data_IF_940573143209
#
_entry.id   IF_940573143209
#
_cell.length_a   1.000
_cell.length_b   1.000
_cell.length_c   1.000
_cell.angle_alpha   90.00
_cell.angle_beta   90.00
_cell.angle_gamma   90.00
#
_symmetry.space_group_name_H-M   'P 1'
#
loop_
_entity.id
_entity.type
_entity.pdbx_description
1 polymer ?
#
# COMPACT_ATOMS: atom_id res chain seq x y z
N UNK A 1 9.12 -0.61 11.52
CA UNK A 1 8.98 -0.53 10.46
C UNK A 1 9.77 0.63 10.01
N UNK A 2 10.28 0.31 8.79
CA UNK A 2 10.84 1.72 7.76
C UNK A 2 10.09 1.70 6.37
N UNK A 3 9.77 3.04 6.12
CA UNK A 3 9.10 3.74 4.49
C UNK A 3 10.56 4.31 3.88
N UNK A 4 10.58 3.37 2.76
CA UNK A 4 11.69 3.63 1.45
C UNK A 4 11.00 3.90 0.42
N UNK A 5 11.17 4.93 -0.56
CA UNK A 5 10.07 5.33 -1.97
C UNK A 5 10.59 4.10 -2.61
N UNK A 6 9.15 3.28 -3.36
CA UNK A 6 9.28 2.81 -4.36
C UNK A 6 10.10 3.55 -5.77
N UNK A 7 9.93 4.69 -6.30
CA UNK A 7 10.40 5.12 -7.12
C UNK A 7 11.18 6.86 -6.21
N UNK A 8 12.72 6.64 -6.17
CA UNK A 8 13.38 7.78 -5.13
C UNK A 8 13.31 8.68 -5.85
N UNK A 9 13.10 9.34 -7.28
CA UNK A 9 12.92 10.65 -7.59
C UNK A 9 11.15 11.04 -7.12
N UNK A 10 10.46 10.10 -7.04
CA UNK A 10 8.78 10.28 -6.92
C UNK A 10 8.12 10.00 -5.73
N UNK A 11 8.73 10.42 -4.59
CA UNK A 11 8.42 9.81 -3.30
C UNK A 11 6.42 9.76 -3.23
N UNK A 12 6.15 8.61 -2.33
CA UNK A 12 4.70 8.81 -1.83
C UNK A 12 4.22 10.01 -1.53
N UNK A 13 5.13 11.03 -0.43
CA UNK A 13 4.74 12.17 -0.19
C UNK A 13 4.55 13.31 -0.97
N UNK A 14 4.75 13.18 -1.91
CA UNK A 14 4.60 13.89 -3.50
C UNK A 14 3.65 13.61 -4.18
N UNK A 15 3.40 11.71 -3.97
CA UNK A 15 2.13 12.02 -5.04
C UNK A 15 1.12 12.19 -4.40
N UNK A 16 0.98 12.67 -2.80
CA UNK A 16 0.17 12.45 -2.11
C UNK A 16 -0.30 14.43 -2.33
N UNK A 17 0.20 15.03 -2.65
CA UNK A 17 0.04 16.16 -2.77
C UNK A 17 -1.14 16.99 -3.98
N UNK A 18 -0.85 15.44 -4.82
CA UNK A 18 -1.56 15.88 -6.55
C UNK A 18 -2.64 15.85 -6.31
N UNK A 19 -3.51 16.40 -7.79
CA UNK A 19 -5.18 16.14 -7.82
C UNK A 19 -4.95 15.52 -8.91
N UNK A 20 -5.51 14.11 -9.17
CA UNK A 20 -5.55 13.17 -10.36
C UNK A 20 -6.98 12.98 -10.15
N UNK A 21 -7.39 12.70 -11.90
CA UNK A 21 -8.68 12.35 -11.98
C UNK A 21 -8.71 10.71 -12.04
N UNK A 22 -9.77 10.06 -11.41
CA UNK A 22 -10.45 8.67 -11.24
C UNK A 22 -9.73 7.65 -10.77
N UNK A 23 -10.09 6.50 -10.69
CA UNK A 23 -9.44 5.72 -9.34
C UNK A 23 -7.97 5.36 -9.12
N UNK A 24 -7.45 5.24 -8.17
CA UNK A 24 -6.10 5.11 -7.96
C UNK A 24 -5.61 3.75 -7.49
N UNK A 25 -4.74 2.82 -7.81
CA UNK A 25 -4.02 1.97 -7.63
C UNK A 25 -2.98 2.20 -6.67
N UNK A 26 -2.89 1.74 -5.00
CA UNK A 26 -1.92 1.35 -3.89
C UNK A 26 -0.85 0.53 -4.58
N UNK A 27 0.28 0.43 -4.92
CA UNK A 27 0.91 -0.90 -4.72
C UNK A 27 1.91 -0.94 -4.00
N UNK A 28 2.05 -1.83 -3.05
CA UNK A 28 2.73 -1.01 -1.64
C UNK A 28 3.91 -2.70 -1.55
N UNK A 29 4.98 -2.55 -2.02
CA UNK A 29 5.82 -4.14 -1.76
C UNK A 29 6.69 -3.97 0.32
N UNK A 30 6.64 -5.00 0.64
CA UNK A 30 7.17 -5.49 1.99
C UNK A 30 8.28 -6.25 1.71
N UNK A 31 9.41 -6.25 2.78
CA UNK A 31 10.17 -7.08 2.89
C UNK A 31 10.91 -6.72 4.32
N UNK A 32 10.98 -8.19 4.65
CA UNK A 32 10.89 -7.70 6.35
C UNK A 32 11.83 -9.38 6.29
N UNK A 33 12.55 -9.55 7.98
CA UNK A 33 13.11 -10.73 7.91
C UNK A 33 12.03 -12.10 8.25
N UNK A 34 12.69 -13.48 7.62
CA UNK A 34 12.15 -14.40 8.17
C UNK A 34 10.84 -14.33 9.22
N UNK A 35 11.60 -14.71 10.36
CA UNK A 35 10.87 -14.49 11.94
C UNK A 35 10.17 -13.93 12.13
N UNK A 36 10.35 -12.78 11.25
CA UNK A 36 8.61 -11.81 11.41
C UNK A 36 7.61 -11.70 10.79
N UNK A 37 7.49 -12.58 9.95
CA UNK A 37 6.57 -12.85 8.83
C UNK A 37 5.48 -12.85 9.24
N UNK A 38 5.01 -14.20 10.51
CA UNK A 38 3.96 -13.93 11.43
C UNK A 38 3.19 -12.69 11.81
N UNK A 39 3.91 -11.93 12.65
CA UNK A 39 3.77 -10.82 13.42
C UNK A 39 3.49 -9.87 12.00
N UNK A 40 4.10 -9.34 11.29
CA UNK A 40 3.62 -8.81 9.89
C UNK A 40 2.40 -9.15 9.05
N UNK A 41 1.81 -10.13 9.05
CA UNK A 41 0.79 -11.02 8.74
C UNK A 41 -0.58 -10.49 9.45
N UNK A 42 0.05 -10.08 11.01
CA UNK A 42 -1.53 -10.21 12.20
C UNK A 42 -1.47 -8.82 12.10
N UNK A 43 -0.46 -7.89 11.87
CA UNK A 43 -0.32 -6.03 11.80
C UNK A 43 -0.60 -5.80 10.51
N UNK A 44 -0.53 -6.34 9.73
CA UNK A 44 -1.29 -5.90 8.13
C UNK A 44 -2.44 -6.20 8.22
N UNK A 45 -3.25 -7.50 8.27
CA UNK A 45 -5.09 -7.83 8.49
C UNK A 45 -5.71 -7.04 9.27
N UNK A 46 -5.19 -5.82 10.72
CA UNK A 46 -5.62 -4.56 11.44
C UNK A 46 -5.70 -3.78 10.78
N UNK A 47 -4.18 -3.34 9.86
CA UNK A 47 -4.75 -2.16 8.91
C UNK A 47 -5.55 -2.29 7.80
N UNK A 48 -5.60 -3.54 7.02
CA UNK A 48 -6.36 -3.78 6.51
C UNK A 48 -7.83 -3.87 6.25
N UNK A 49 -7.79 -4.15 7.43
CA UNK A 49 -9.34 -4.09 8.24
C UNK A 49 -9.53 -2.41 8.17
N UNK A 50 -8.85 -1.97 8.72
CA UNK A 50 -8.99 -0.51 8.51
C UNK A 50 -9.50 0.43 7.62
N UNK A 51 -8.44 0.02 6.63
CA UNK A 51 -8.81 0.61 5.41
C UNK A 51 -10.17 0.46 4.68
N UNK A 52 -10.32 -1.03 4.93
CA UNK A 52 -11.73 -1.52 4.22
C UNK A 52 -12.54 -0.71 4.89
N UNK A 53 -12.68 -0.31 5.55
CA UNK A 53 -13.80 0.71 6.31
C UNK A 53 -13.43 2.15 6.25
N UNK A 54 -13.08 2.80 5.16
CA UNK A 54 -13.08 4.12 5.26
C UNK A 54 -13.74 4.39 3.93
N UNK A 55 -14.06 5.31 3.35
CA UNK A 55 -14.70 6.13 2.11
C UNK A 55 -14.10 6.12 0.93
N UNK A 56 -14.25 5.00 0.06
CA UNK A 56 -13.44 5.57 -1.25
C UNK A 56 -12.95 4.31 -1.71
N UNK A 57 -12.78 2.88 -0.49
CA UNK A 57 -12.02 2.25 -0.69
C UNK A 57 -12.74 0.96 -1.50
N UNK A 58 -12.25 0.77 -2.46
CA UNK A 58 -12.56 -0.59 -3.15
C UNK A 58 -12.67 -1.76 -2.99
N UNK A 59 -10.87 -2.19 -3.27
CA UNK A 59 -10.49 -3.80 -2.76
C UNK A 59 -8.63 -3.58 -2.12
N UNK A 60 -8.44 -5.11 -1.84
CA UNK A 60 -7.34 -4.81 -1.74
C UNK A 60 -6.63 -6.40 -1.83
N UNK A 61 -5.34 -6.80 -2.21
CA UNK A 61 -4.85 -8.26 -2.42
C UNK A 61 -3.68 -8.08 -1.77
N UNK A 62 -3.22 -9.07 -0.89
CA UNK A 62 -2.08 -8.93 -0.32
C UNK A 62 -1.56 -10.55 -1.47
N UNK A 63 -0.31 -10.23 -1.87
CA UNK A 63 0.40 -11.47 -2.64
C UNK A 63 1.58 -11.91 -2.03
N UNK A 64 2.39 -12.55 -1.17
CA UNK A 64 3.79 -13.10 -0.65
C UNK A 64 4.02 -13.43 -2.51
N UNK A 65 5.89 -13.63 -2.09
CA UNK A 65 6.37 -13.81 -3.31
C UNK A 65 6.58 -15.28 -2.89
N UNK A 66 6.97 -15.56 -4.03
CA UNK A 66 7.51 -17.52 -4.22
C UNK A 66 8.78 -17.48 -3.91
N UNK A 67 8.98 -18.48 -2.75
CA UNK A 67 9.98 -18.92 -2.20
C UNK A 67 10.18 -18.46 -0.85
N UNK A 68 11.53 -18.50 -0.09
CA UNK A 68 12.21 -18.61 1.04
C UNK A 68 12.01 -17.36 1.74
N UNK A 69 12.65 -16.35 0.62
CA UNK A 69 12.47 -14.76 1.52
C UNK A 69 11.21 -14.40 1.79
N UNK A 70 10.62 -14.16 2.37
CA UNK A 70 9.56 -13.33 2.94
C UNK A 70 9.69 -11.91 2.19
N UNK A 71 8.55 -11.44 1.00
CA UNK A 71 8.78 -10.37 0.67
C UNK A 71 6.92 -10.26 0.12
N UNK A 72 6.32 -9.62 -0.38
CA UNK A 72 5.04 -9.27 -0.35
C UNK A 72 4.47 -7.57 -1.19
N UNK A 73 3.19 -8.08 -1.99
CA UNK A 73 2.79 -7.02 -2.42
C UNK A 73 1.94 -6.95 -2.47
N UNK A 74 1.36 -5.85 -1.45
CA UNK A 74 -0.36 -5.49 -1.80
C UNK A 74 -0.61 -4.54 -2.96
N UNK A 75 -1.60 -5.01 -3.50
CA UNK A 75 -2.22 -4.12 -4.49
C UNK A 75 -3.75 -3.35 -4.06
N UNK A 76 -4.00 -2.32 -3.63
CA UNK A 76 -5.13 -1.58 -3.46
C UNK A 76 -5.85 -0.55 -4.37
N UNK A 77 -7.07 -0.65 -4.20
CA UNK A 77 -7.70 0.29 -5.35
C UNK A 77 -8.68 1.07 -4.44
N UNK A 78 -8.60 2.22 -4.93
CA UNK A 78 -9.84 3.51 -4.26
C UNK A 78 -9.81 4.02 -5.71
N UNK A 79 -11.90 4.49 -4.80
CA UNK A 79 -12.13 5.51 -6.25
C UNK A 79 -11.26 6.92 -6.80
N UNK A 80 -10.80 7.62 -5.46
CA UNK A 80 -10.02 8.72 -6.06
C UNK A 80 -8.74 8.74 -5.07
N UNK A 81 -7.66 9.54 -5.60
CA UNK A 81 -6.39 10.17 -4.59
C UNK A 81 -7.04 10.87 -3.43
N UNK A 82 -8.22 11.11 -3.34
CA UNK A 82 -8.55 12.10 -2.28
C UNK A 82 -8.71 11.32 -0.86
N UNK A 83 -9.56 10.36 -1.38
CA UNK A 83 -10.16 9.21 -0.21
C UNK A 83 -8.99 8.14 0.24
N UNK A 84 -7.83 8.13 -0.71
CA UNK A 84 -6.89 7.64 -0.19
C UNK A 84 -6.05 8.19 0.52
N UNK A 85 -5.19 9.58 0.28
CA UNK A 85 -4.99 10.43 1.14
C UNK A 85 -5.27 11.06 2.50
N UNK A 86 -7.00 11.03 2.39
CA UNK A 86 -7.84 11.25 3.87
C UNK A 86 -7.33 9.70 4.86
N UNK A 87 -7.47 8.51 4.34
CA UNK A 87 -7.48 7.19 4.92
C UNK A 87 -5.85 7.43 5.58
N UNK A 88 -4.85 7.11 4.66
CA UNK A 88 -3.63 7.23 4.62
C UNK A 88 -2.48 7.96 5.95
N UNK A 89 -3.34 9.69 5.81
CA UNK A 89 -2.67 10.66 6.51
C UNK A 89 -3.62 10.72 8.17
N UNK A 90 -4.73 9.77 8.04
CA UNK A 90 -5.24 9.66 8.92
C UNK A 90 -3.97 9.11 10.48
N UNK A 91 -4.02 10.18 11.92
CA UNK A 91 -3.60 9.65 12.82
C UNK A 91 -3.68 8.43 13.47
N UNK A 92 -5.23 8.05 12.80
CA UNK A 92 -5.32 6.77 14.03
C UNK A 92 -4.60 5.56 12.91
N UNK A 93 -4.51 5.62 11.49
CA UNK A 93 -3.85 4.95 10.88
C UNK A 93 -2.27 4.73 11.23
N UNK A 94 -1.95 6.14 11.11
CA UNK A 94 -0.28 6.09 11.49
C UNK A 94 -0.32 5.78 12.92
N UNK A 95 -1.01 5.29 14.36
CA UNK A 95 -0.54 5.24 15.01
C UNK A 95 -0.33 3.63 15.32
N UNK A 96 -1.29 3.07 14.12
CA UNK A 96 -1.23 1.38 13.21
C UNK A 96 -0.05 1.07 13.03
N UNK A 97 0.86 1.82 12.48
CA UNK A 97 2.03 1.76 11.91
C UNK A 97 3.30 1.04 12.95
N UNK A 98 2.81 1.34 13.67
CA UNK A 98 4.03 1.07 15.53
C UNK A 98 4.12 -0.13 15.88
N UNK A 99 2.85 -1.02 14.79
CA UNK A 99 2.64 -2.58 15.42
C UNK A 99 3.38 -3.36 14.36
N UNK A 100 3.72 -2.97 13.53
CA UNK A 100 4.67 -3.43 12.33
C UNK A 100 5.69 -3.84 12.84
N UNK A 101 6.58 -5.04 12.39
CA UNK A 101 7.62 -5.68 13.32
C UNK A 101 8.94 -4.29 12.43
N UNK A 102 10.47 -4.51 13.44
CA UNK A 102 11.70 -3.63 13.13
C UNK A 102 11.85 -3.39 11.70
N UNK A 103 12.03 -5.09 11.37
CA UNK A 103 12.69 -5.49 10.26
C UNK A 103 11.64 -4.67 8.71
N UNK A 104 10.84 -4.55 8.94
CA UNK A 104 9.76 -4.75 8.20
C UNK A 104 10.27 -3.16 6.91
N UNK A 105 10.59 -3.16 5.65
CA UNK A 105 10.26 -2.07 5.02
C UNK A 105 9.67 -1.99 3.88
N UNK A 106 8.68 -0.59 3.69
CA UNK A 106 7.59 -0.54 2.93
C UNK A 106 8.15 0.29 1.94
N UNK A 107 7.56 0.10 0.62
CA UNK A 107 7.44 0.90 -0.64
C UNK A 107 6.04 1.28 -0.84
N UNK A 108 5.49 1.98 -0.44
CA UNK A 108 3.91 2.69 -0.95
C UNK A 108 4.44 3.29 -2.19
N UNK A 109 3.32 3.24 -3.46
CA UNK A 109 3.43 4.03 -4.40
C UNK A 109 2.04 4.17 -5.64
N UNK A 110 1.16 5.31 -5.97
CA UNK A 110 0.17 5.05 -6.31
C UNK A 110 0.42 5.10 -7.66
N UNK A 111 -0.41 4.46 -8.80
CA UNK A 111 -0.15 4.19 -9.92
C UNK A 111 -1.80 4.62 -10.50
N UNK A 112 -2.05 4.97 -11.81
CA UNK A 112 -3.53 4.76 -12.25
C UNK A 112 -3.21 3.50 -13.42
N UNK A 113 -4.74 3.09 -13.73
CA UNK A 113 -4.85 1.94 -15.25
C UNK A 113 -4.50 2.87 -16.22
N UNK A 114 -3.16 2.07 -17.40
CA UNK A 114 -3.33 2.94 -18.47
C UNK A 114 -4.43 1.52 -19.38
N UNK A 115 -4.71 2.29 -20.19
CA UNK A 115 -5.30 1.82 -21.47
C UNK A 115 -4.39 1.75 -22.65
N UNK A 116 -4.07 0.16 -22.99
CA UNK A 116 -2.97 -0.38 -23.99
C UNK A 116 -3.88 -0.90 -25.29
N UNK A 117 -4.44 -0.32 -26.31
CA UNK A 117 -5.08 -1.23 -26.74
C UNK A 117 -4.98 -1.84 -27.54
N UNK A 118 -5.81 -3.43 -27.03
CA UNK A 118 -5.40 -5.03 -27.70
C UNK A 118 -5.31 -5.68 -26.34
N UNK A 119 -4.14 -5.20 -25.21
CA UNK A 119 -3.92 -5.72 -24.26
C UNK A 119 -4.48 -5.67 -23.02
N UNK A 120 -4.97 -4.30 -22.69
CA UNK A 120 -5.35 -4.08 -21.28
C UNK A 120 -6.34 -2.46 -21.39
N UNK A 121 -7.18 -2.19 -20.26
CA UNK A 121 -8.40 -1.22 -20.42
C UNK A 121 -8.07 -0.32 -19.15
N UNK A 122 -7.78 0.90 -18.81
CA UNK A 122 -8.02 1.51 -17.42
C UNK A 122 -9.46 1.21 -16.36
#
# INVERSE_FOLDING_TARGET
>A
MQMQPLDPAFPIQQQLTLTVDGPVVLVNLFRLDPADEAAFLDAWAVDAAYMKGRSGFISTQLHRAVGNSPAYLNQAVWETLEAFRAAFGNPEFQAKLADYPASAVIAPHLFQRVSVPGICVA
#
